data_IF_766333470120
#
_entry.id   IF_766333470120
#
_cell.length_a   1.000
_cell.length_b   1.000
_cell.length_c   1.000
_cell.angle_alpha   90.00
_cell.angle_beta   90.00
_cell.angle_gamma   90.00
#
_symmetry.space_group_name_H-M   'P 1'
#
loop_
_entity.id
_entity.type
_entity.pdbx_description
1 polymer ?
#
# COMPACT_ATOMS: atom_id res chain seq x y z
N UNK A 1 -10.22 8.17 3.06
CA UNK A 1 -11.46 8.60 2.45
C UNK A 1 -12.50 8.94 2.75
N UNK A 2 -13.10 8.71 4.34
CA UNK A 2 -14.52 8.96 5.02
C UNK A 2 -15.24 10.20 4.31
N UNK A 3 -14.90 11.24 3.38
CA UNK A 3 -15.59 12.21 2.94
C UNK A 3 -15.60 12.11 1.89
N UNK A 4 -14.94 11.75 1.26
CA UNK A 4 -14.51 11.74 -0.67
C UNK A 4 -15.48 11.39 -0.92
N UNK A 5 -15.59 11.45 -2.42
CA UNK A 5 -16.27 10.91 -3.19
C UNK A 5 -14.69 10.55 -4.31
N UNK A 6 -14.88 9.32 -4.88
CA UNK A 6 -13.63 8.19 -5.69
C UNK A 6 -14.55 8.39 -6.80
N UNK A 7 -13.64 9.33 -8.09
CA UNK A 7 -14.50 9.06 -8.93
C UNK A 7 -13.52 8.28 -10.13
N UNK A 8 -13.76 6.88 -11.10
CA UNK A 8 -13.01 6.32 -11.48
C UNK A 8 -13.23 6.80 -13.13
N UNK A 9 -12.62 7.95 -14.13
CA UNK A 9 -12.77 8.10 -15.40
C UNK A 9 -12.56 6.56 -16.35
N UNK A 10 -13.85 6.47 -17.02
CA UNK A 10 -14.25 5.71 -18.01
C UNK A 10 -12.63 5.48 -18.96
N UNK A 11 -11.98 6.54 -19.75
CA UNK A 11 -10.50 6.27 -20.22
C UNK A 11 -9.68 5.11 -19.34
N UNK A 12 -9.55 5.03 -17.66
CA UNK A 12 -9.02 4.76 -17.00
C UNK A 12 -9.48 3.43 -17.03
N UNK A 13 -10.97 2.54 -17.48
CA UNK A 13 -10.96 1.50 -17.41
C UNK A 13 -10.75 0.69 -18.76
N UNK A 14 -11.08 1.64 -19.63
CA UNK A 14 -10.61 1.43 -20.92
C UNK A 14 -8.73 0.91 -21.24
N UNK A 15 -7.63 1.38 -19.91
CA UNK A 15 -6.55 1.21 -20.40
C UNK A 15 -6.23 0.21 -19.08
N UNK A 16 -7.48 -0.25 -18.54
CA UNK A 16 -6.78 -1.56 -17.54
C UNK A 16 -7.26 -2.59 -18.38
N UNK A 17 -8.53 -2.15 -18.92
CA UNK A 17 -9.07 -3.18 -19.55
C UNK A 17 -7.95 -3.47 -21.37
N UNK A 18 -6.87 -2.24 -21.62
CA UNK A 18 -6.41 -2.99 -22.59
C UNK A 18 -4.86 -3.74 -22.40
N UNK A 19 -4.42 -3.48 -20.77
CA UNK A 19 -3.53 -3.84 -20.44
C UNK A 19 -3.67 -5.11 -19.12
N UNK A 20 -4.84 -5.65 -19.29
CA UNK A 20 -5.31 -6.89 -18.46
C UNK A 20 -4.91 -8.31 -19.54
N UNK A 21 -4.55 -8.15 -20.66
CA UNK A 21 -3.65 -9.04 -21.63
C UNK A 21 -2.63 -9.34 -20.86
N UNK A 22 -2.50 -10.85 -21.17
CA UNK A 22 -1.20 -11.20 -21.13
C UNK A 22 -0.72 -12.00 -19.75
N UNK A 23 0.47 -12.43 -19.73
CA UNK A 23 1.01 -13.18 -18.44
C UNK A 23 2.33 -12.42 -17.61
N UNK A 24 2.40 -10.95 -17.74
CA UNK A 24 2.80 -9.91 -17.00
C UNK A 24 2.59 -9.65 -15.61
N UNK A 25 3.18 -9.41 -14.79
CA UNK A 25 3.15 -8.69 -13.66
C UNK A 25 1.66 -7.72 -13.89
N UNK A 26 2.20 -6.96 -14.12
CA UNK A 26 1.22 -5.38 -14.09
C UNK A 26 -0.32 -6.20 -14.85
N UNK A 27 -0.24 -6.89 -16.27
CA UNK A 27 -1.83 -7.56 -16.51
C UNK A 27 -2.39 -8.67 -15.37
N UNK A 28 -1.69 -8.79 -14.30
CA UNK A 28 -2.44 -9.29 -12.85
C UNK A 28 -2.85 -8.59 -12.32
N UNK A 29 -2.02 -7.27 -11.90
CA UNK A 29 -2.79 -6.28 -11.19
C UNK A 29 -3.61 -5.49 -11.85
N UNK A 30 -4.06 -5.80 -13.11
CA UNK A 30 -4.95 -4.35 -14.52
C UNK A 30 -5.95 -6.01 -13.67
N UNK A 31 -6.01 -7.12 -13.45
CA UNK A 31 -7.25 -8.12 -13.59
C UNK A 31 -7.27 -7.93 -12.07
N UNK A 32 -6.80 -7.47 -11.10
CA UNK A 32 -7.15 -8.01 -9.54
C UNK A 32 -7.64 -6.50 -9.65
N UNK A 33 -7.26 -5.29 -10.06
CA UNK A 33 -8.04 -4.09 -10.26
C UNK A 33 -9.84 -3.93 -10.61
N UNK A 34 -9.24 -4.60 -11.86
CA UNK A 34 -10.94 -4.57 -12.34
C UNK A 34 -12.15 -5.35 -11.55
N UNK A 35 -11.38 -6.75 -10.98
CA UNK A 35 -12.34 -7.61 -10.14
C UNK A 35 -12.53 -6.46 -8.78
N UNK A 36 -11.59 -5.77 -8.14
CA UNK A 36 -12.12 -4.87 -7.56
C UNK A 36 -13.09 -3.88 -7.23
N UNK A 37 -12.98 -3.45 -8.72
CA UNK A 37 -14.27 -2.30 -8.93
C UNK A 37 -15.37 -2.82 -9.34
N UNK A 38 -15.54 -4.28 -9.91
CA UNK A 38 -16.58 -4.92 -10.38
C UNK A 38 -17.14 -5.61 -8.86
N UNK A 39 -16.44 -5.45 -7.82
CA UNK A 39 -17.14 -6.26 -6.58
C UNK A 39 -17.47 -4.76 -5.78
N UNK A 40 -17.01 -3.83 -5.88
CA UNK A 40 -17.58 -2.65 -5.18
C UNK A 40 -19.09 -2.10 -6.19
N UNK A 41 -19.31 -2.17 -7.27
CA UNK A 41 -20.38 -1.76 -8.22
C UNK A 41 -21.27 -2.91 -7.71
N UNK A 42 -20.88 -4.00 -8.18
CA UNK A 42 -21.66 -5.04 -7.63
C UNK A 42 -23.40 -5.32 -8.79
N UNK A 43 -24.30 -5.19 -8.33
CA UNK A 43 -25.45 -5.10 -9.14
C UNK A 43 -26.07 -3.66 -9.34
N UNK A 44 -25.28 -2.27 -9.20
CA UNK A 44 -26.02 -1.52 -9.12
C UNK A 44 -26.31 -0.53 -10.44
N UNK A 45 -27.40 0.01 -10.21
CA UNK A 45 -27.47 0.32 -11.20
C UNK A 45 -27.34 1.85 -11.52
N UNK A 46 -27.19 2.36 -13.23
CA UNK A 46 -27.00 3.48 -13.45
C UNK A 46 -26.92 4.29 -12.57
N UNK A 47 -28.14 4.94 -11.95
CA UNK A 47 -28.69 5.84 -11.05
C UNK A 47 -27.61 5.74 -9.84
N UNK A 48 -27.77 4.68 -9.38
CA UNK A 48 -26.79 4.50 -8.37
C UNK A 48 -25.16 4.57 -8.42
N UNK A 49 -24.46 4.14 -9.66
CA UNK A 49 -23.24 4.38 -9.86
C UNK A 49 -22.96 5.68 -9.92
N UNK A 50 -24.03 6.39 -10.65
CA UNK A 50 -23.90 7.88 -10.47
C UNK A 50 -23.83 8.43 -9.47
N UNK A 51 -24.58 8.60 -8.91
CA UNK A 51 -25.23 8.64 -7.17
C UNK A 51 -23.80 8.29 -6.25
N UNK A 52 -22.60 6.82 -6.91
CA UNK A 52 -21.55 6.71 -5.46
C UNK A 52 -22.21 5.56 -5.08
N UNK A 53 -21.13 4.62 -4.97
CA UNK A 53 -21.60 3.38 -4.29
C UNK A 53 -20.78 3.88 -3.01
N UNK A 54 -21.24 3.03 -1.96
CA UNK A 54 -20.60 3.42 -0.78
C UNK A 54 -19.34 2.44 -0.40
N UNK A 55 -17.87 2.96 -0.04
CA UNK A 55 -16.74 2.03 -0.09
C UNK A 55 -16.79 1.75 1.28
N UNK A 56 -16.50 0.75 2.47
CA UNK A 56 -16.54 0.88 3.56
C UNK A 56 -17.12 -1.15 4.16
N UNK A 57 -16.74 -1.83 4.98
CA UNK A 57 -17.07 -2.83 5.80
C UNK A 57 -17.60 -2.40 7.02
N UNK A 58 -18.68 -3.60 6.94
CA UNK A 58 -19.82 -2.98 8.07
C UNK A 58 -20.10 -1.33 8.15
N UNK A 59 -20.31 -1.09 9.11
CA UNK A 59 -20.84 0.28 9.62
C UNK A 59 -20.01 1.31 9.40
N UNK A 60 -18.77 1.00 9.11
CA UNK A 60 -17.96 2.22 8.67
C UNK A 60 -17.80 2.37 7.02
N UNK A 61 -18.59 3.70 6.30
CA UNK A 61 -18.55 3.70 5.18
C UNK A 61 -17.28 4.73 4.78
N UNK A 62 -16.81 4.52 4.07
CA UNK A 62 -15.19 5.52 3.55
C UNK A 62 -15.40 5.92 2.47
N UNK A 63 -16.26 7.08 2.32
CA UNK A 63 -16.56 7.44 1.12
C UNK A 63 -17.65 6.64 0.12
N UNK A 64 -17.29 7.45 -1.03
CA UNK A 64 -18.38 6.54 -1.94
C UNK A 64 -17.24 6.74 -3.54
N UNK A 65 -17.37 5.71 -4.42
CA UNK A 65 -16.94 5.37 -6.04
C UNK A 65 -18.23 5.74 -6.57
N UNK A 66 -17.87 5.96 -7.60
CA UNK A 66 -18.44 6.29 -8.87
C UNK A 66 -17.49 6.49 -10.13
N UNK A 67 -18.21 5.90 -11.38
CA UNK A 67 -17.41 5.70 -12.58
C UNK A 67 -17.71 7.36 -13.34
N UNK A 68 -17.22 7.93 -13.92
CA UNK A 68 -16.91 9.31 -14.31
C UNK A 68 -17.30 8.55 -16.26
N UNK A 69 -18.38 8.77 -16.43
CA UNK A 69 -18.82 9.02 -17.97
C UNK A 69 -17.86 10.12 -18.80
N UNK A 70 -17.59 9.94 -19.94
CA UNK A 70 -17.18 10.93 -20.89
C UNK A 70 -18.13 11.88 -21.26
N UNK A 71 -18.40 13.28 -20.80
CA UNK A 71 -18.98 14.32 -20.68
C UNK A 71 -17.90 14.83 -22.20
N UNK A 72 -18.94 14.59 -23.31
CA UNK A 72 -18.78 14.85 -24.99
C UNK A 72 -18.50 16.30 -24.64
N UNK A 73 -17.43 17.14 -25.38
CA UNK A 73 -17.23 18.58 -25.18
C UNK A 73 -18.13 19.32 -25.57
N UNK A 74 -19.26 19.77 -24.71
CA UNK A 74 -20.11 20.60 -25.15
C UNK A 74 -19.51 21.98 -24.93
N UNK A 75 -18.33 22.14 -24.51
CA UNK A 75 -17.97 23.79 -24.36
C UNK A 75 -16.56 23.97 -24.91
N UNK A 76 -16.10 22.84 -25.64
CA UNK A 76 -14.39 22.91 -26.48
C UNK A 76 -13.60 22.45 -25.64
N UNK A 77 -12.66 21.22 -25.80
CA UNK A 77 -11.49 20.43 -25.36
C UNK A 77 -10.67 21.47 -24.78
N UNK A 78 -10.09 21.51 -23.77
CA UNK A 78 -8.47 22.64 -23.70
C UNK A 78 -7.87 21.71 -23.95
N UNK A 79 -7.63 21.06 -24.40
CA UNK A 79 -6.56 19.94 -24.77
C UNK A 79 -6.85 18.62 -25.88
N UNK A 80 -6.06 18.58 -26.66
CA UNK A 80 -6.56 17.43 -28.04
C UNK A 80 -7.03 16.27 -27.28
N UNK A 81 -8.01 15.55 -27.52
CA UNK A 81 -8.51 14.38 -27.09
C UNK A 81 -7.93 13.14 -27.34
N UNK A 82 -6.84 13.54 -28.46
CA UNK A 82 -6.21 11.77 -29.28
C UNK A 82 -5.17 11.21 -28.40
N UNK A 83 -4.59 11.77 -26.57
CA UNK A 83 -4.32 11.41 -25.39
C UNK A 83 -4.99 11.30 -24.41
N UNK A 84 -4.92 9.71 -24.17
CA UNK A 84 -5.90 9.66 -22.22
C UNK A 84 -5.59 10.42 -22.24
N UNK A 85 -4.59 10.63 -21.08
CA UNK A 85 -4.48 11.43 -20.29
C UNK A 85 -4.60 13.29 -20.17
N UNK A 86 -5.29 13.48 -21.62
CA UNK A 86 -5.75 14.91 -21.73
C UNK A 86 -7.58 14.61 -21.56
N UNK A 87 -7.54 13.60 -22.35
CA UNK A 87 -9.05 13.03 -22.02
C UNK A 87 -10.04 13.04 -20.18
N UNK A 88 -8.91 12.67 -19.85
CA UNK A 88 -8.75 12.41 -18.30
C UNK A 88 -9.30 13.87 -17.57
N UNK A 89 -8.19 14.61 -17.88
CA UNK A 89 -8.14 16.32 -17.70
C UNK A 89 -9.43 17.09 -18.42
N UNK A 90 -9.57 16.44 -19.76
CA UNK A 90 -10.94 17.58 -20.12
C UNK A 90 -12.02 17.26 -19.54
N UNK A 91 -12.20 15.79 -19.42
CA UNK A 91 -13.82 15.45 -17.99
C UNK A 91 -13.64 16.04 -16.93
N UNK A 92 -12.67 16.12 -16.44
CA UNK A 92 -12.26 16.71 -14.70
C UNK A 92 -12.42 18.10 -14.69
N UNK A 93 -11.86 18.65 -16.06
CA UNK A 93 -12.46 20.26 -16.78
C UNK A 93 -13.91 20.49 -16.52
N UNK A 94 -14.76 19.82 -17.16
CA UNK A 94 -15.76 19.33 -17.48
C UNK A 94 -16.89 19.48 -15.93
N UNK A 95 -16.42 18.47 -15.35
CA UNK A 95 -17.03 18.55 -14.28
C UNK A 95 -17.15 19.94 -13.41
N UNK A 96 -15.51 20.31 -13.41
CA UNK A 96 -15.38 21.71 -12.47
C UNK A 96 -16.19 22.82 -12.94
N UNK A 97 -16.17 22.65 -14.00
CA UNK A 97 -17.11 24.16 -14.98
C UNK A 97 -18.89 23.54 -14.58
N UNK A 98 -19.37 22.43 -14.61
CA UNK A 98 -21.09 22.17 -14.21
C UNK A 98 -21.02 22.41 -12.66
N UNK A 99 -19.97 21.97 -12.02
CA UNK A 99 -20.35 21.91 -10.49
C UNK A 99 -19.00 22.76 -9.75
N UNK A 100 -18.76 24.42 -9.86
CA UNK A 100 -18.12 24.81 -9.33
C UNK A 100 -17.84 25.13 -7.92
N UNK A 101 -18.77 24.79 -6.62
CA UNK A 101 -18.52 24.63 -5.54
C UNK A 101 -18.15 23.77 -5.02
N UNK A 102 -17.96 22.74 -6.03
CA UNK A 102 -17.10 21.14 -5.87
C UNK A 102 -15.66 21.58 -5.77
N UNK A 103 -14.87 20.82 -5.24
CA UNK A 103 -13.42 20.46 -5.19
C UNK A 103 -13.14 19.26 -5.78
N UNK A 104 -12.59 19.34 -7.17
CA UNK A 104 -11.97 18.35 -7.52
C UNK A 104 -10.12 18.37 -7.36
N UNK A 105 -9.80 17.35 -7.39
CA UNK A 105 -8.40 16.75 -7.05
C UNK A 105 -8.35 15.70 -8.42
N UNK A 106 -7.34 16.15 -8.94
CA UNK A 106 -6.77 15.04 -9.87
C UNK A 106 -5.25 13.78 -8.96
N UNK A 107 -5.80 12.50 -8.10
CA UNK A 107 -4.53 12.05 -7.77
C UNK A 107 -4.16 11.00 -8.82
N UNK A 108 -3.17 11.35 -9.34
CA UNK A 108 -1.97 10.18 -10.22
C UNK A 108 -0.96 9.99 -9.92
N UNK A 109 0.15 9.37 -9.81
CA UNK A 109 1.56 8.96 -10.20
C UNK A 109 2.24 9.75 -11.01
N UNK A 110 1.51 9.91 -12.23
CA UNK A 110 2.42 10.73 -13.83
C UNK A 110 2.69 12.13 -13.53
N UNK A 111 4.11 12.36 -13.27
CA UNK A 111 4.05 13.82 -13.00
C UNK A 111 3.83 14.78 -14.26
N UNK A 112 3.82 14.15 -15.48
CA UNK A 112 3.32 14.93 -16.58
C UNK A 112 1.82 15.34 -16.94
N UNK A 113 1.10 14.40 -16.16
CA UNK A 113 -0.62 14.33 -15.87
C UNK A 113 -1.02 15.52 -14.59
N UNK A 114 0.02 15.92 -13.72
CA UNK A 114 0.09 16.45 -12.65
C UNK A 114 0.33 17.60 -13.18
N UNK A 115 1.47 18.27 -14.02
CA UNK A 115 1.68 19.05 -14.73
C UNK A 115 0.49 20.36 -15.58
N UNK A 116 0.50 18.81 -16.51
CA UNK A 116 -1.11 19.31 -17.72
C UNK A 116 -2.25 20.23 -16.49
N UNK A 117 -2.62 18.96 -15.54
CA UNK A 117 -3.84 19.36 -14.49
C UNK A 117 -3.86 21.06 -14.15
N UNK A 118 -2.63 20.69 -13.53
CA UNK A 118 -2.51 22.39 -12.76
C UNK A 118 -2.18 23.61 -14.27
N UNK A 119 -1.41 23.47 -15.18
CA UNK A 119 -2.06 23.91 -16.31
C UNK A 119 -3.34 24.60 -16.73
N UNK A 120 -3.95 23.45 -16.34
CA UNK A 120 -5.48 23.66 -16.59
C UNK A 120 -6.34 24.07 -15.03
N UNK A 121 -5.73 24.61 -14.45
CA UNK A 121 -6.55 24.99 -13.35
C UNK A 121 -7.14 23.81 -12.25
N UNK A 122 -6.41 22.69 -12.70
CA UNK A 122 -7.20 21.41 -11.57
C UNK A 122 -5.91 21.36 -10.54
N UNK A 123 -6.92 21.23 -9.01
CA UNK A 123 -5.96 20.58 -8.15
C UNK A 123 -5.69 19.03 -8.70
N UNK A 124 -4.08 18.53 -7.94
CA UNK A 124 -3.59 17.66 -8.54
C UNK A 124 -2.19 17.37 -7.32
N UNK A 125 -3.06 16.21 -6.81
CA UNK A 125 -1.39 15.41 -5.97
C UNK A 125 -1.15 13.60 -6.52
N UNK A 126 -0.18 13.42 -5.75
CA UNK A 126 0.34 12.43 -5.77
C UNK A 126 0.08 10.89 -4.76
N UNK A 127 -0.42 10.34 -5.47
CA UNK A 127 -0.96 8.78 -4.35
C UNK A 127 0.39 8.17 -3.53
N UNK A 128 0.31 8.63 -2.19
CA UNK A 128 1.25 8.35 -1.56
C UNK A 128 0.91 7.13 -0.85
N UNK A 129 0.10 6.61 -0.50
CA UNK A 129 -0.43 5.24 0.45
C UNK A 129 0.51 4.00 -0.79
N UNK A 130 1.08 4.10 -1.56
CA UNK A 130 1.73 3.04 -2.03
C UNK A 130 3.34 2.82 -1.61
N UNK A 131 4.13 3.87 -1.19
CA UNK A 131 5.20 3.55 -0.32
C UNK A 131 4.86 2.55 1.11
N UNK A 132 5.00 1.40 1.15
CA UNK A 132 4.72 0.86 2.22
C UNK A 132 6.26 1.08 3.27
N UNK A 133 7.25 1.95 2.84
CA UNK A 133 7.26 2.61 3.44
C UNK A 133 8.39 3.82 2.94
N UNK A 134 7.91 5.17 3.34
CA UNK A 134 8.66 6.68 2.97
C UNK A 134 9.82 6.82 3.57
N UNK A 135 10.29 6.08 4.28
CA UNK A 135 11.71 6.68 4.77
C UNK A 135 12.25 4.96 4.91
N UNK A 136 13.31 4.71 4.18
CA UNK A 136 14.42 3.94 4.31
C UNK A 136 15.16 3.44 5.72
N UNK A 137 15.12 4.42 6.47
CA UNK A 137 15.69 4.55 7.88
C UNK A 137 14.61 4.03 8.48
N UNK A 138 13.25 3.99 8.09
CA UNK A 138 12.26 2.89 9.18
C UNK A 138 12.02 2.13 8.99
N UNK A 139 13.08 1.29 7.63
CA UNK A 139 13.33 -0.55 7.56
C UNK A 139 13.89 -0.60 8.70
N UNK A 140 12.90 -1.37 9.52
CA UNK A 140 14.25 -2.56 10.72
C UNK A 140 14.68 -3.00 9.83
N UNK A 141 16.29 -3.38 10.18
CA UNK A 141 17.46 -4.29 10.00
C UNK A 141 16.68 -5.51 10.07
N UNK A 142 17.13 -6.50 8.68
CA UNK A 142 16.95 -7.64 8.48
C UNK A 142 17.54 -8.44 9.67
N UNK A 143 19.06 -8.09 10.56
CA UNK A 143 19.61 -8.83 11.62
C UNK A 143 20.15 -7.36 12.54
N UNK A 144 20.57 -7.85 13.73
CA UNK A 144 21.17 -7.42 14.51
C UNK A 144 22.73 -7.83 14.59
N UNK A 145 23.72 -6.95 14.79
CA UNK A 145 25.22 -8.14 15.33
C UNK A 145 25.73 -7.47 16.83
N UNK A 146 25.78 -8.50 17.14
CA UNK A 146 25.88 -8.43 18.81
C UNK A 146 27.07 -8.17 18.66
N UNK A 147 28.25 -7.51 19.62
CA UNK A 147 29.79 -8.18 19.53
C UNK A 147 30.09 -8.82 20.91
N UNK A 148 30.60 -10.03 20.43
CA UNK A 148 31.42 -10.54 21.29
C UNK A 148 30.44 -11.92 21.17
N UNK A 149 30.00 -12.58 22.42
CA UNK A 149 28.97 -13.54 22.57
C UNK A 149 27.48 -13.55 22.56
N UNK A 150 26.94 -13.60 22.25
CA UNK A 150 25.40 -13.81 22.45
C UNK A 150 24.87 -14.42 23.43
N UNK A 151 25.46 -15.29 24.25
CA UNK A 151 24.86 -16.29 25.20
C UNK A 151 25.35 -16.25 26.55
N UNK A 152 26.57 -15.03 26.50
CA UNK A 152 27.17 -14.50 27.33
C UNK A 152 26.58 -13.55 28.11
N UNK A 153 25.65 -12.70 27.35
CA UNK A 153 24.87 -11.89 27.55
C UNK A 153 23.95 -12.02 28.28
N UNK A 154 22.89 -13.56 28.09
CA UNK A 154 22.14 -13.90 28.11
C UNK A 154 21.86 -14.31 29.44
N UNK A 155 20.83 -13.52 30.49
CA UNK A 155 20.92 -13.85 32.36
C UNK A 155 20.20 -14.87 32.31
N UNK A 156 19.23 -15.19 31.07
CA UNK A 156 17.95 -15.80 31.75
C UNK A 156 17.23 -16.66 30.00
N UNK A 157 17.43 -17.79 30.20
CA UNK A 157 16.68 -18.80 28.95
C UNK A 157 15.99 -19.79 29.37
N UNK A 158 14.65 -19.71 28.85
CA UNK A 158 13.95 -21.10 28.73
C UNK A 158 14.36 -21.89 27.51
N UNK A 159 14.70 -22.69 27.57
CA UNK A 159 15.56 -24.01 25.79
C UNK A 159 14.83 -25.26 25.99
N UNK A 160 13.78 -24.92 24.76
CA UNK A 160 13.01 -26.17 24.28
C UNK A 160 13.56 -26.61 23.04
N UNK A 161 13.82 -28.28 22.78
CA UNK A 161 14.23 -28.98 21.50
C UNK A 161 12.79 -29.62 21.14
N UNK A 162 12.63 -28.69 20.33
CA UNK A 162 11.02 -29.10 19.27
C UNK A 162 11.79 -30.23 17.85
N UNK A 163 11.51 -31.47 17.95
CA UNK A 163 12.27 -32.27 16.73
C UNK A 163 13.85 -31.73 16.55
N UNK A 164 13.85 -31.50 15.40
CA UNK A 164 15.44 -31.46 15.13
C UNK A 164 15.72 -29.96 15.22
N UNK A 165 14.97 -28.61 15.93
CA UNK A 165 15.43 -27.40 16.01
C UNK A 165 15.20 -27.39 17.77
N UNK A 166 16.58 -26.59 18.00
CA UNK A 166 16.01 -25.10 19.62
C UNK A 166 15.45 -24.31 19.55
N UNK A 167 14.61 -24.12 20.12
CA UNK A 167 13.85 -23.15 20.89
C UNK A 167 14.65 -22.20 21.71
N UNK A 168 14.58 -21.22 22.14
CA UNK A 168 14.99 -20.50 22.91
C UNK A 168 13.97 -19.38 23.38
N UNK A 169 13.46 -19.09 24.53
CA UNK A 169 12.81 -18.33 24.76
C UNK A 169 13.50 -17.06 26.14
N UNK A 170 13.37 -15.90 25.45
CA UNK A 170 14.37 -15.06 26.55
C UNK A 170 13.37 -13.73 26.66
N UNK A 171 13.47 -13.08 27.80
CA UNK A 171 12.49 -12.25 28.38
C UNK A 171 12.79 -10.74 27.48
N UNK A 172 11.88 -10.39 27.06
CA UNK A 172 11.74 -9.28 25.92
C UNK A 172 12.57 -8.02 26.40
N UNK A 173 12.80 -7.37 27.83
CA UNK A 173 13.49 -6.80 28.37
C UNK A 173 14.55 -7.19 27.99
N UNK A 174 14.97 -8.11 28.34
CA UNK A 174 16.68 -8.29 28.04
C UNK A 174 17.36 -8.47 26.70
N UNK A 175 16.32 -9.01 25.92
CA UNK A 175 16.72 -8.82 24.76
C UNK A 175 16.65 -7.20 24.20
N UNK A 176 15.84 -6.56 23.92
CA UNK A 176 14.94 -5.03 23.02
C UNK A 176 16.40 -4.23 24.27
N UNK A 177 15.98 -4.42 25.78
CA UNK A 177 17.12 -3.70 26.68
C UNK A 177 18.25 -3.40 26.62
N UNK A 178 18.86 -4.78 26.97
CA UNK A 178 19.82 -4.98 27.77
C UNK A 178 21.05 -5.33 26.35
N UNK A 179 20.60 -6.21 25.76
CA UNK A 179 21.54 -6.75 24.26
C UNK A 179 21.77 -5.95 23.21
N UNK A 180 20.21 -5.77 22.12
CA UNK A 180 19.94 -5.12 21.32
C UNK A 180 19.90 -3.76 21.32
N UNK A 181 19.12 -2.68 22.42
CA UNK A 181 18.90 -1.76 22.40
C UNK A 181 17.81 -0.89 21.65
N UNK A 182 17.09 -2.06 20.86
CA UNK A 182 16.23 -1.45 19.32
C UNK A 182 15.21 -2.82 19.49
N UNK A 183 13.94 -2.13 19.37
CA UNK A 183 12.89 -2.99 19.32
C UNK A 183 12.79 -4.42 18.18
N UNK A 184 12.48 -5.20 18.37
CA UNK A 184 12.65 -6.93 17.46
C UNK A 184 11.56 -7.47 17.37
N UNK A 185 11.79 -7.54 15.82
CA UNK A 185 10.29 -8.08 15.17
C UNK A 185 10.18 -9.62 14.21
N UNK A 186 9.27 -10.45 14.08
CA UNK A 186 9.40 -11.71 13.86
C UNK A 186 10.15 -11.84 11.91
N UNK A 187 11.36 -12.96 12.34
CA UNK A 187 11.72 -13.11 10.59
C UNK A 187 12.96 -12.39 11.13
N UNK A 188 13.48 -11.14 11.85
CA UNK A 188 14.88 -10.84 11.96
C UNK A 188 16.03 -11.80 12.54
N UNK A 189 17.19 -11.79 12.57
CA UNK A 189 17.84 -12.27 12.68
C UNK A 189 18.96 -11.86 14.04
N UNK A 190 19.43 -12.57 14.96
CA UNK A 190 20.47 -12.16 15.20
C UNK A 190 22.06 -12.85 15.68
N UNK A 191 22.97 -12.27 15.24
CA UNK A 191 24.23 -12.67 14.75
C UNK A 191 25.40 -12.34 15.53
N UNK A 192 26.00 -13.05 16.30
CA UNK A 192 27.79 -12.70 17.15
C UNK A 192 29.05 -12.88 16.28
N UNK A 193 29.64 -12.72 16.69
CA UNK A 193 31.48 -12.98 16.38
C UNK A 193 31.87 -14.20 16.46
N UNK A 194 30.96 -15.03 16.81
CA UNK A 194 30.98 -16.38 17.51
C UNK A 194 30.82 -17.00 16.99
N UNK A 195 29.98 -16.79 15.81
CA UNK A 195 29.40 -17.63 14.34
C UNK A 195 27.85 -18.32 15.22
N UNK A 196 27.21 -17.30 16.25
CA UNK A 196 25.77 -17.81 16.59
C UNK A 196 25.10 -16.69 15.27
N UNK A 197 24.25 -17.88 15.08
CA UNK A 197 22.73 -17.30 13.70
C UNK A 197 21.60 -17.85 14.90
N UNK A 198 20.68 -16.21 15.29
CA UNK A 198 19.63 -17.08 16.19
C UNK A 198 18.52 -16.54 14.68
N UNK A 199 17.17 -16.67 14.85
CA UNK A 199 15.90 -16.02 14.13
C UNK A 199 15.18 -15.88 15.00
N UNK A 200 14.81 -14.91 15.14
CA UNK A 200 13.21 -14.56 15.79
C UNK A 200 11.96 -15.28 15.72
N UNK A 201 11.35 -15.67 15.92
CA UNK A 201 10.22 -16.55 15.39
C UNK A 201 8.90 -15.64 15.90
N UNK A 202 8.56 -15.20 17.36
CA UNK A 202 7.70 -14.43 17.69
C UNK A 202 8.12 -13.59 18.61
N UNK A 203 7.31 -12.83 19.08
CA UNK A 203 7.56 -11.69 19.74
C UNK A 203 5.91 -11.84 20.92
N UNK A 204 5.78 -12.44 21.62
CA UNK A 204 4.50 -12.01 21.91
C UNK A 204 4.88 -12.08 23.74
N UNK A 205 3.28 -11.71 24.39
CA UNK A 205 3.31 -12.24 25.85
C UNK A 205 4.53 -11.14 26.77
N UNK A 206 5.61 -10.70 26.57
CA UNK A 206 6.66 -10.07 26.87
C UNK A 206 7.97 -11.07 26.58
N UNK A 207 7.83 -11.95 25.91
CA UNK A 207 8.93 -12.95 25.14
C UNK A 207 9.18 -12.64 23.97
N UNK A 208 10.84 -13.13 23.74
CA UNK A 208 11.16 -13.16 22.38
C UNK A 208 11.51 -14.71 22.40
N UNK A 209 11.12 -15.13 21.07
CA UNK A 209 11.39 -17.05 20.98
C UNK A 209 12.45 -16.55 19.71
N UNK A 210 13.63 -17.67 19.52
CA UNK A 210 14.84 -17.42 18.83
C UNK A 210 15.08 -19.09 18.57
N UNK A 211 14.86 -19.51 17.25
CA UNK A 211 15.52 -20.56 16.30
C UNK A 211 16.84 -20.39 16.36
N UNK A 212 17.75 -21.21 16.91
CA UNK A 212 18.96 -21.62 16.61
C UNK A 212 19.36 -21.89 15.12
N UNK A 213 19.79 -21.25 14.28
CA UNK A 213 20.16 -22.02 12.60
C UNK A 213 21.95 -22.27 13.36
N UNK A 214 21.96 -23.78 12.46
CA UNK A 214 23.25 -24.19 12.57
C UNK A 214 23.50 -23.87 11.64
N UNK A 215 24.92 -23.48 11.46
CA UNK A 215 25.31 -22.93 9.71
C UNK A 215 26.07 -24.20 9.68
N UNK A 216 25.58 -24.63 7.78
CA UNK A 216 25.82 -26.36 7.17
C UNK A 216 27.26 -26.17 7.28
#
# INVERSE_FOLDING_TARGET
>A
FEEHRVAIPMTVLEELDRLKTGKSHTAADCRAAIRQIDRVLGQATPAEVEAGIPIGRGNYTQGTLTVLMPRGSAGGSALPDHLNDNRIINDVMAMKMADPDTRYVLVTKDINMRLKARACGIDSEDYHNDQLVSDIKQLTRGYFEVPGSFWDQVTEVDTEQVGAETLHRLPHGLVVGDILGEEVYPNQYILDEHGFVGRILSVEGGVVTLRHHKAE
#
